data_IF_256998636112
#
_entry.id   IF_256998636112
#
_cell.length_a   1.000
_cell.length_b   1.000
_cell.length_c   1.000
_cell.angle_alpha   90.00
_cell.angle_beta   90.00
_cell.angle_gamma   90.00
#
_symmetry.space_group_name_H-M   'P 1'
#
loop_
_entity.id
_entity.type
_entity.pdbx_description
1 polymer ?
#
# COMPACT_ATOMS: atom_id res chain seq x y z
N UNK A 1 -15.33 10.00 -60.24
CA UNK A 1 -15.75 11.34 -59.56
C UNK A 1 -17.47 11.46 -60.27
N UNK A 2 -17.94 11.73 -58.71
CA UNK A 2 -19.52 11.15 -57.94
C UNK A 2 -20.66 10.43 -58.65
N UNK A 3 -21.82 10.29 -57.82
CA UNK A 3 -21.83 10.58 -56.39
C UNK A 3 -23.25 9.70 -55.77
N UNK A 4 -23.17 9.34 -54.55
CA UNK A 4 -24.43 8.89 -54.01
C UNK A 4 -25.13 8.03 -54.47
N UNK A 5 -25.39 7.14 -53.62
CA UNK A 5 -26.92 6.70 -53.15
C UNK A 5 -26.52 5.78 -51.29
N UNK A 6 -27.61 6.69 -50.62
CA UNK A 6 -27.85 6.65 -49.50
C UNK A 6 -28.29 5.32 -48.45
N UNK A 7 -27.61 4.72 -47.52
CA UNK A 7 -28.20 3.69 -46.53
C UNK A 7 -28.08 4.23 -45.47
N UNK A 8 -29.56 4.27 -44.70
CA UNK A 8 -29.54 5.07 -43.21
C UNK A 8 -29.11 3.44 -42.75
N UNK A 9 -28.58 3.83 -41.65
CA UNK A 9 -28.15 2.54 -40.55
C UNK A 9 -29.03 3.37 -38.77
N UNK A 10 -30.13 3.50 -39.19
CA UNK A 10 -31.05 4.03 -37.49
C UNK A 10 -30.07 4.32 -36.56
N UNK A 11 -29.68 5.32 -36.18
CA UNK A 11 -29.30 5.53 -34.62
C UNK A 11 -30.46 5.21 -33.90
N UNK A 12 -30.10 3.68 -33.09
CA UNK A 12 -30.85 3.88 -32.20
C UNK A 12 -30.31 4.11 -31.37
N UNK A 13 -30.80 5.44 -30.30
CA UNK A 13 -30.78 5.45 -29.71
C UNK A 13 -31.26 4.93 -27.95
N UNK A 14 -29.99 4.44 -27.45
CA UNK A 14 -30.35 3.68 -26.14
C UNK A 14 -29.72 4.84 -25.30
N UNK A 15 -30.36 5.28 -25.19
CA UNK A 15 -30.25 6.46 -23.61
C UNK A 15 -29.77 5.44 -22.80
N UNK A 16 -28.46 5.37 -22.04
CA UNK A 16 -27.65 4.71 -21.31
C UNK A 16 -28.44 5.22 -19.64
N UNK A 17 -29.34 4.87 -19.56
CA UNK A 17 -29.54 4.70 -18.18
C UNK A 17 -29.53 4.00 -17.35
N UNK A 18 -28.47 3.93 -17.01
CA UNK A 18 -28.07 3.45 -14.97
C UNK A 18 -26.67 3.61 -15.11
N UNK A 19 -26.04 4.68 -14.20
CA UNK A 19 -25.08 4.85 -13.44
C UNK A 19 -24.80 3.51 -12.79
N UNK A 20 -24.15 2.63 -12.90
CA UNK A 20 -24.09 1.43 -11.95
C UNK A 20 -22.15 1.73 -11.60
N UNK A 21 -22.50 2.39 -10.34
CA UNK A 21 -21.00 2.27 -10.06
C UNK A 21 -20.28 1.53 -9.85
N UNK A 22 -18.74 1.37 -10.03
CA UNK A 22 -17.90 0.10 -10.08
C UNK A 22 -18.40 -0.56 -8.65
N UNK A 23 -18.59 0.26 -7.35
CA UNK A 23 -18.74 -0.03 -5.65
C UNK A 23 -20.30 -1.79 -5.90
N UNK A 24 -21.06 -1.12 -7.26
CA UNK A 24 -22.19 -2.24 -7.31
C UNK A 24 -22.17 -3.60 -7.30
N UNK A 25 -20.03 -3.83 -8.06
CA UNK A 25 -20.07 -5.63 -7.82
C UNK A 25 -19.22 -5.77 -6.88
N UNK A 26 -19.09 -5.25 -5.84
CA UNK A 26 -18.22 -5.65 -5.19
C UNK A 26 -18.83 -6.34 -4.03
N UNK A 27 -18.41 -7.79 -3.81
CA UNK A 27 -19.55 -8.63 -2.49
C UNK A 27 -18.66 -7.89 -1.34
N UNK A 28 -18.16 -6.53 -0.98
CA UNK A 28 -17.96 -5.81 0.18
C UNK A 28 -18.00 -4.19 0.14
N UNK A 29 -18.14 -4.11 1.04
CA UNK A 29 -18.21 -2.04 1.37
C UNK A 29 -16.97 -1.99 1.97
N UNK A 30 -16.27 -1.02 0.75
CA UNK A 30 -14.81 -0.93 1.30
C UNK A 30 -14.99 0.86 1.89
N UNK A 31 -14.14 1.20 3.29
CA UNK A 31 -14.78 2.65 4.32
C UNK A 31 -13.75 3.19 3.60
N UNK A 32 -14.39 4.44 2.19
CA UNK A 32 -13.67 5.77 1.94
C UNK A 32 -14.37 6.60 2.34
N UNK A 33 -13.66 7.71 2.96
CA UNK A 33 -14.12 9.08 3.50
C UNK A 33 -14.48 9.85 1.86
N UNK A 34 -15.77 10.59 1.59
CA UNK A 34 -15.41 11.50 0.63
C UNK A 34 -16.34 10.27 -0.41
N UNK A 35 -15.98 9.44 -0.99
CA UNK A 35 -16.42 8.32 -1.62
C UNK A 35 -15.79 8.33 -3.05
N UNK A 36 -16.30 7.89 -4.41
CA UNK A 36 -15.60 7.79 -5.47
C UNK A 36 -15.29 9.26 -6.52
N UNK A 37 -14.83 9.75 -6.85
CA UNK A 37 -15.04 10.82 -8.14
C UNK A 37 -14.57 10.78 -8.93
N UNK A 38 -15.36 11.63 -10.30
CA UNK A 38 -14.20 11.97 -11.60
C UNK A 38 -12.59 11.99 -11.49
N UNK A 39 -11.88 11.72 -12.40
CA UNK A 39 -10.94 11.72 -12.54
C UNK A 39 -10.41 13.36 -12.56
N UNK A 40 -9.91 13.85 -12.03
CA UNK A 40 -9.50 15.48 -12.05
C UNK A 40 -9.07 16.42 -13.40
N UNK A 41 -10.22 17.06 -13.97
CA UNK A 41 -9.78 18.09 -15.34
C UNK A 41 -8.50 19.03 -14.96
N UNK A 42 -7.87 19.50 -14.27
CA UNK A 42 -7.08 19.54 -14.09
C UNK A 42 -5.52 18.80 -14.39
N UNK A 43 -4.96 19.15 -14.33
CA UNK A 43 -3.42 19.13 -15.02
C UNK A 43 -3.45 18.49 -13.72
N UNK A 44 -2.25 17.06 -14.09
CA UNK A 44 -1.91 16.66 -12.51
C UNK A 44 -0.49 17.62 -11.99
N UNK A 45 -0.29 17.62 -10.57
CA UNK A 45 0.62 18.48 -9.49
C UNK A 45 1.28 17.29 -10.19
N UNK A 46 2.48 17.96 -10.06
CA UNK A 46 3.82 17.31 -10.33
C UNK A 46 4.85 17.20 -8.87
N UNK A 47 5.89 16.14 -8.51
CA UNK A 47 5.94 15.86 -7.39
C UNK A 47 7.28 16.80 -7.14
N UNK A 48 7.35 17.66 -5.78
CA UNK A 48 8.34 18.30 -5.42
C UNK A 48 8.91 17.42 -4.10
N UNK A 49 9.93 17.39 -4.21
CA UNK A 49 10.70 17.05 -2.85
C UNK A 49 10.79 17.79 -2.11
N UNK A 50 10.80 19.06 -2.10
CA UNK A 50 11.09 20.06 -0.76
C UNK A 50 10.14 20.42 -0.41
N UNK A 51 8.69 20.17 -0.96
CA UNK A 51 6.97 20.44 -0.68
C UNK A 51 6.88 19.38 0.03
N UNK A 52 6.78 17.77 -0.79
CA UNK A 52 6.04 16.80 -0.43
C UNK A 52 6.82 15.75 0.25
N UNK A 53 8.40 15.76 0.59
CA UNK A 53 8.84 14.95 1.75
C UNK A 53 9.33 15.74 2.77
N UNK A 54 8.83 15.22 3.94
CA UNK A 54 9.49 15.57 5.15
C UNK A 54 10.65 15.59 5.48
N UNK A 55 11.39 16.26 6.31
CA UNK A 55 12.75 16.10 6.85
C UNK A 55 12.47 15.11 7.64
N UNK A 56 13.45 13.75 7.93
CA UNK A 56 13.22 12.82 8.30
C UNK A 56 14.17 12.91 9.55
N UNK A 57 14.16 12.83 10.79
CA UNK A 57 15.62 12.43 11.74
C UNK A 57 15.32 10.75 11.37
N UNK A 58 16.59 10.58 11.93
CA UNK A 58 16.83 8.84 11.56
C UNK A 58 16.59 8.16 12.73
N UNK A 59 15.40 7.14 12.28
CA UNK A 59 14.71 6.42 13.00
C UNK A 59 15.45 5.25 13.75
N UNK A 60 14.51 4.94 14.94
CA UNK A 60 14.84 3.70 15.49
C UNK A 60 14.80 2.40 14.98
N UNK A 61 15.73 1.54 14.56
CA UNK A 61 15.77 0.17 13.60
C UNK A 61 16.23 -1.00 14.95
N UNK A 62 15.04 -1.77 14.41
CA UNK A 62 15.57 -2.99 15.10
C UNK A 62 16.38 -4.25 13.89
N UNK A 63 17.73 -4.79 14.37
CA UNK A 63 18.38 -5.39 13.37
C UNK A 63 17.77 -6.66 13.47
N UNK A 64 18.60 -7.67 12.22
CA UNK A 64 17.98 -9.01 12.56
C UNK A 64 18.61 -9.75 13.64
N UNK A 65 19.74 -9.32 14.50
CA UNK A 65 19.94 -9.64 15.22
C UNK A 65 18.85 -9.44 16.35
N UNK A 66 18.44 -8.48 16.55
CA UNK A 66 17.84 -7.58 17.61
C UNK A 66 16.51 -8.52 17.85
N UNK A 67 16.14 -9.39 16.43
CA UNK A 67 14.94 -10.19 16.31
C UNK A 67 15.90 -11.52 16.98
N UNK A 68 17.02 -11.88 17.03
CA UNK A 68 17.26 -13.26 17.20
C UNK A 68 17.63 -13.92 16.09
N UNK A 69 17.74 -13.57 14.93
CA UNK A 69 17.69 -14.05 13.59
C UNK A 69 19.20 -13.88 12.95
N UNK A 70 19.77 -15.16 12.00
CA UNK A 70 21.07 -14.47 11.82
C UNK A 70 21.53 -13.32 11.08
N UNK A 71 22.33 -12.74 11.17
CA UNK A 71 22.79 -11.72 10.70
C UNK A 71 23.07 -11.61 8.88
N UNK A 72 23.37 -12.81 8.65
CA UNK A 72 23.24 -13.11 7.30
C UNK A 72 22.33 -13.75 6.82
N UNK A 73 20.85 -13.94 7.41
CA UNK A 73 20.00 -14.79 6.55
C UNK A 73 19.46 -13.38 5.84
N UNK A 74 19.45 -11.90 5.76
CA UNK A 74 19.23 -10.89 5.28
C UNK A 74 20.32 -10.64 4.04
N UNK A 75 19.49 -9.01 3.58
CA UNK A 75 20.65 -8.57 2.35
C UNK A 75 20.90 -6.94 3.17
N UNK A 76 20.56 -6.74 3.95
CA UNK A 76 20.77 -5.86 5.28
C UNK A 76 20.33 -6.26 6.79
N UNK A 77 21.28 -5.33 7.39
CA UNK A 77 21.45 -5.61 8.65
C UNK A 77 20.26 -4.79 9.86
N UNK A 78 19.59 -3.99 8.46
CA UNK A 78 17.79 -3.98 9.42
C UNK A 78 16.95 -4.56 9.36
N UNK A 79 16.10 -5.32 9.99
CA UNK A 79 15.18 -6.05 10.06
C UNK A 79 14.21 -5.44 9.90
N UNK A 80 13.54 -4.08 10.70
CA UNK A 80 12.72 -3.16 10.67
C UNK A 80 13.01 -2.16 10.94
N UNK A 81 12.44 -0.64 10.48
CA UNK A 81 12.27 0.42 11.02
C UNK A 81 10.94 0.91 12.08
N UNK A 82 11.31 1.77 13.31
CA UNK A 82 10.20 2.43 13.77
C UNK A 82 9.43 3.32 13.08
N UNK A 83 8.33 3.82 13.32
CA UNK A 83 7.69 4.64 11.95
C UNK A 83 8.23 5.96 12.01
N UNK A 84 8.31 6.25 10.55
CA UNK A 84 8.75 8.04 10.57
C UNK A 84 8.43 8.40 9.44
N UNK A 85 8.47 10.22 9.50
CA UNK A 85 7.79 10.66 9.03
C UNK A 85 8.06 10.88 7.27
N UNK A 86 7.44 10.64 6.11
CA UNK A 86 7.98 10.51 4.49
C UNK A 86 7.24 11.26 4.03
N UNK A 87 6.16 11.34 3.47
CA UNK A 87 4.98 12.57 2.84
C UNK A 87 4.61 13.48 3.89
N UNK A 88 4.89 14.98 3.60
CA UNK A 88 3.50 15.66 3.49
C UNK A 88 2.47 15.27 3.88
N UNK A 89 1.42 16.15 4.67
CA UNK A 89 -0.21 15.91 4.54
C UNK A 89 -0.76 16.52 2.94
N UNK A 90 -0.34 17.40 2.67
CA UNK A 90 -0.34 17.59 1.08
C UNK A 90 -0.16 16.12 0.63
N UNK A 91 1.25 15.90 0.56
CA UNK A 91 1.07 14.50 -0.61
C UNK A 91 0.42 14.02 -0.52
N UNK A 92 -0.11 13.43 0.72
CA UNK A 92 -0.90 12.23 0.73
C UNK A 92 -2.23 12.63 0.34
N UNK A 93 -2.70 13.84 0.49
CA UNK A 93 -3.95 14.71 -0.19
C UNK A 93 -4.18 14.28 -1.47
N UNK A 94 -3.41 14.47 -2.11
CA UNK A 94 -2.96 14.39 -3.63
C UNK A 94 -3.01 12.84 -3.99
N UNK A 95 -2.31 12.24 -3.31
CA UNK A 95 -1.83 10.57 -3.38
C UNK A 95 -3.13 10.14 -3.38
N UNK A 96 -4.45 10.39 -2.32
CA UNK A 96 -5.80 9.63 -2.62
C UNK A 96 -6.78 10.73 -3.34
N UNK A 97 -6.45 11.38 -3.45
CA UNK A 97 -7.12 12.39 -4.55
C UNK A 97 -7.20 11.46 -6.30
N UNK A 98 -5.89 11.20 -6.42
CA UNK A 98 -5.90 10.19 -7.86
C UNK A 98 -6.30 8.68 -7.55
N UNK A 99 -6.50 8.17 -6.52
CA UNK A 99 -6.57 6.84 -6.20
C UNK A 99 -7.88 6.61 -6.37
N UNK A 100 -8.62 7.62 -5.23
CA UNK A 100 -10.48 7.53 -4.94
C UNK A 100 -11.20 8.08 -6.44
N UNK A 101 -10.74 7.56 -7.76
CA UNK A 101 -11.12 8.01 -8.99
C UNK A 101 -12.47 6.62 -9.16
N UNK A 102 -13.47 7.05 -10.51
CA UNK A 102 -14.01 5.96 -10.93
C UNK A 102 -13.26 5.32 -11.93
N UNK A 103 -12.00 5.88 -12.58
CA UNK A 103 -11.00 4.95 -13.55
C UNK A 103 -9.92 4.30 -12.73
N UNK A 104 -9.45 4.73 -11.74
CA UNK A 104 -8.92 3.78 -10.78
C UNK A 104 -9.66 2.62 -10.18
N UNK A 105 -10.87 2.60 -9.77
CA UNK A 105 -11.31 1.74 -8.96
C UNK A 105 -11.56 0.82 -10.42
N UNK A 106 -12.10 0.72 -11.13
CA UNK A 106 -12.60 0.06 -12.74
C UNK A 106 -11.70 -0.37 -13.14
N UNK A 107 -10.73 -0.01 -13.31
CA UNK A 107 -9.50 -0.61 -13.84
C UNK A 107 -8.06 -1.12 -12.70
N UNK A 108 -7.89 -0.92 -11.44
CA UNK A 108 -7.03 -1.19 -11.05
C UNK A 108 -7.18 -1.82 -9.73
N UNK A 109 -8.71 -2.61 -9.73
CA UNK A 109 -9.19 -3.06 -8.25
C UNK A 109 -9.10 -4.72 -8.37
N UNK A 110 -8.41 -4.79 -7.20
CA UNK A 110 -8.40 -6.42 -7.36
C UNK A 110 -8.93 -6.96 -5.56
N UNK A 111 -9.32 -8.51 -5.98
CA UNK A 111 -9.40 -8.85 -4.70
C UNK A 111 -9.09 -10.19 -4.43
N UNK A 112 -8.37 -10.15 -3.34
CA UNK A 112 -7.89 -11.71 -2.87
C UNK A 112 -8.39 -12.40 -1.63
N UNK A 113 -8.49 -13.27 -1.00
CA UNK A 113 -8.55 -14.22 0.22
C UNK A 113 -8.22 -13.37 1.39
N UNK A 114 -6.91 -12.80 1.45
CA UNK A 114 -6.00 -12.09 1.89
C UNK A 114 -6.09 -10.80 1.95
N UNK A 115 -6.50 -9.96 1.43
CA UNK A 115 -6.48 -8.62 0.89
C UNK A 115 -8.03 -8.05 -0.07
N UNK A 116 -8.79 -7.71 0.83
CA UNK A 116 -9.97 -7.99 -0.43
C UNK A 116 -10.17 -6.95 -1.00
N UNK A 117 -9.95 -5.54 -0.61
CA UNK A 117 -9.81 -4.49 -1.35
C UNK A 117 -8.58 -4.07 -1.61
N UNK A 118 -7.63 -4.10 -2.44
CA UNK A 118 -6.86 -3.32 -3.23
C UNK A 118 -6.60 -2.83 -4.69
N UNK A 119 -5.66 -1.35 -4.76
CA UNK A 119 -5.74 -0.71 -5.86
C UNK A 119 -3.83 -1.29 -6.55
N UNK A 120 -3.73 -2.32 -7.71
CA UNK A 120 -2.78 -2.17 -7.73
C UNK A 120 -2.49 -1.64 -9.44
N UNK A 121 -1.42 -1.55 -10.03
CA UNK A 121 -0.94 -1.36 -11.33
C UNK A 121 -1.53 0.17 -11.89
N UNK A 122 -1.83 0.83 -10.74
CA UNK A 122 -2.68 2.64 -10.89
C UNK A 122 -1.41 3.22 -11.26
N UNK A 123 0.20 3.55 -11.03
CA UNK A 123 0.95 3.77 -11.23
C UNK A 123 1.61 3.38 -12.99
N UNK A 124 2.83 4.53 -13.97
CA UNK A 124 2.09 5.92 -13.25
C UNK A 124 0.77 6.51 -14.34
N UNK A 125 -0.33 5.31 -14.90
CA UNK A 125 -1.38 5.57 -15.85
C UNK A 125 -1.90 6.90 -15.23
N UNK A 126 -2.72 6.36 -13.96
CA UNK A 126 -3.73 6.81 -13.39
C UNK A 126 -3.36 7.63 -11.78
N UNK A 127 -1.65 7.83 -11.11
CA UNK A 127 -1.19 8.44 -10.36
C UNK A 127 -0.04 8.86 -10.87
N UNK A 128 0.48 9.85 -11.54
CA UNK A 128 1.57 10.15 -11.85
C UNK A 128 2.24 10.61 -11.25
N UNK A 129 1.66 11.59 -10.10
CA UNK A 129 2.60 11.87 -8.78
C UNK A 129 2.83 11.41 -7.87
N UNK A 130 2.18 10.12 -7.37
CA UNK A 130 2.40 9.14 -6.78
C UNK A 130 3.85 8.10 -7.25
N UNK A 131 3.76 8.15 -8.78
CA UNK A 131 4.75 7.36 -9.73
C UNK A 131 6.02 8.43 -9.08
N UNK A 132 6.43 9.80 -9.48
CA UNK A 132 7.41 10.47 -9.22
C UNK A 132 7.71 10.46 -7.79
N UNK A 133 6.85 10.23 -6.97
CA UNK A 133 7.22 10.32 -5.96
C UNK A 133 8.11 9.22 -5.13
N UNK A 134 7.81 7.84 -5.84
CA UNK A 134 8.55 6.58 -5.00
C UNK A 134 9.69 6.54 -6.31
N UNK A 135 9.53 6.73 -7.33
CA UNK A 135 11.33 6.95 -8.15
C UNK A 135 11.77 8.27 -7.76
N UNK A 136 11.65 9.39 -7.50
CA UNK A 136 12.49 10.31 -6.93
C UNK A 136 13.65 10.08 -6.04
N UNK A 137 14.79 10.34 -6.63
CA UNK A 137 16.20 10.40 -5.90
C UNK A 137 16.24 10.47 -4.65
N UNK A 138 15.29 11.63 -3.93
CA UNK A 138 15.80 12.53 -2.66
C UNK A 138 14.60 11.40 -1.63
N UNK A 139 13.75 10.68 -2.37
CA UNK A 139 12.40 9.63 -2.12
C UNK A 139 13.82 8.43 -1.44
N UNK A 140 14.42 8.11 -2.33
CA UNK A 140 14.96 6.54 -2.48
C UNK A 140 15.87 7.11 -1.33
N UNK A 141 16.54 7.96 -1.48
CA UNK A 141 17.93 8.18 -0.14
C UNK A 141 17.70 8.01 1.12
N UNK A 142 16.53 8.67 1.11
CA UNK A 142 15.71 8.64 2.77
C UNK A 142 15.48 6.97 2.93
N UNK A 143 14.96 6.22 1.90
CA UNK A 143 14.36 4.78 2.44
C UNK A 143 15.50 3.85 2.37
N UNK A 144 16.49 4.21 1.05
CA UNK A 144 17.80 3.38 1.30
C UNK A 144 18.73 3.63 2.80
N UNK A 145 18.44 5.09 2.96
CA UNK A 145 18.99 5.03 4.16
C UNK A 145 18.93 4.43 5.76
N UNK A 146 17.55 4.51 5.73
CA UNK A 146 16.66 4.00 6.67
C UNK A 146 16.99 2.06 6.92
N UNK A 147 16.70 1.76 5.73
CA UNK A 147 16.96 0.40 5.29
C UNK A 147 18.29 0.17 5.19
N UNK A 148 19.24 0.76 5.44
CA UNK A 148 21.10 -0.06 5.71
C UNK A 148 21.26 -0.38 4.27
N UNK A 149 20.97 -0.29 3.04
CA UNK A 149 20.97 -0.73 1.89
C UNK A 149 20.26 0.36 1.05
N UNK A 150 21.19 0.43 -0.29
CA UNK A 150 21.00 1.14 -1.60
C UNK A 150 19.33 0.38 -1.85
N UNK A 151 18.47 0.99 -2.48
CA UNK A 151 17.30 0.40 -2.47
C UNK A 151 16.62 1.22 -3.99
N UNK A 152 16.22 0.37 -4.63
CA UNK A 152 15.23 0.98 -5.76
C UNK A 152 13.88 0.10 -5.80
N UNK A 153 12.91 0.73 -6.55
CA UNK A 153 11.33 -0.12 -6.30
C UNK A 153 11.41 -1.22 -7.25
N UNK A 154 11.11 -2.43 -7.33
CA UNK A 154 11.51 -3.67 -7.64
C UNK A 154 10.69 -3.58 -9.07
N UNK A 155 9.08 -3.75 -8.89
CA UNK A 155 8.64 -4.15 -10.33
C UNK A 155 7.35 -2.85 -10.50
N UNK A 156 7.11 -1.87 -11.37
CA UNK A 156 6.29 -1.09 -11.51
C UNK A 156 5.45 -1.03 -11.27
N UNK A 157 4.58 -2.46 -11.83
CA UNK A 157 3.52 -2.68 -11.43
C UNK A 157 3.13 -2.51 -10.01
N UNK A 158 3.79 -2.75 -8.25
CA UNK A 158 3.55 -2.46 -6.76
C UNK A 158 4.26 -1.28 -7.36
N UNK A 159 4.54 -0.50 -8.18
CA UNK A 159 4.60 1.13 -7.17
C UNK A 159 3.20 1.62 -6.28
N UNK A 160 3.57 2.21 -5.24
CA UNK A 160 1.92 2.80 -4.70
C UNK A 160 1.03 1.92 -4.30
N UNK A 161 0.82 0.11 -4.28
CA UNK A 161 -0.32 -0.72 -4.26
C UNK A 161 -0.64 0.18 -2.97
N UNK A 162 -2.02 -0.20 -3.17
CA UNK A 162 -2.95 0.45 -2.08
C UNK A 162 -4.27 -0.66 -1.36
N UNK A 163 -3.42 -1.32 -0.08
CA UNK A 163 -4.57 -1.79 0.88
C UNK A 163 -5.93 -1.06 1.27
N UNK A 164 -7.35 -1.23 1.43
CA UNK A 164 -8.06 -0.94 1.80
C UNK A 164 -9.07 -1.57 3.12
N UNK A 165 -8.72 -1.13 4.51
CA UNK A 165 -10.11 -2.24 5.08
C UNK A 165 -11.49 -2.12 4.88
N UNK A 166 -12.25 -3.19 4.73
CA UNK A 166 -13.33 -3.40 4.55
C UNK A 166 -14.13 -3.64 6.03
N UNK A 167 -15.27 -2.76 5.89
CA UNK A 167 -15.85 -3.45 7.01
C UNK A 167 -16.80 -4.35 8.02
N UNK A 168 -16.78 -5.90 7.26
CA UNK A 168 -16.69 -6.92 7.61
C UNK A 168 -15.53 -7.15 8.90
N UNK A 169 -14.10 -6.49 8.39
CA UNK A 169 -13.22 -6.79 9.45
C UNK A 169 -13.53 -6.35 11.28
N UNK A 170 -14.37 -5.63 10.34
CA UNK A 170 -14.89 -4.47 11.64
C UNK A 170 -15.88 -5.03 12.59
N UNK A 171 -17.04 -5.64 11.92
CA UNK A 171 -18.11 -6.29 12.18
C UNK A 171 -17.96 -7.58 12.78
N UNK A 172 -17.06 -8.35 12.45
CA UNK A 172 -16.80 -10.00 12.87
C UNK A 172 -17.01 -9.49 14.69
N UNK A 173 -17.51 -9.12 15.43
CA UNK A 173 -17.63 -8.24 16.96
C UNK A 173 -18.51 -8.39 17.64
N UNK A 174 -19.90 -8.85 16.94
CA UNK A 174 -21.40 -8.64 18.10
C UNK A 174 -21.77 -10.38 18.51
N UNK A 175 -20.59 -11.02 18.28
CA UNK A 175 -20.74 -12.29 18.66
C UNK A 175 -19.71 -13.35 19.55
N UNK A 176 -19.02 -12.69 20.40
CA UNK A 176 -17.92 -13.05 21.19
C UNK A 176 -17.76 -12.07 22.30
N UNK A 177 -18.28 -13.13 23.35
CA UNK A 177 -18.05 -12.86 24.46
C UNK A 177 -16.67 -13.43 25.02
N UNK A 178 -16.20 -12.29 25.69
CA UNK A 178 -14.75 -12.87 26.69
C UNK A 178 -14.03 -14.47 26.11
N UNK A 179 -13.08 -14.06 24.84
CA UNK A 179 -11.75 -15.06 24.99
C UNK A 179 -10.70 -14.59 24.96
N UNK A 180 -10.21 -14.02 25.78
CA UNK A 180 -8.11 -13.75 25.55
C UNK A 180 -7.79 -15.07 24.43
N UNK A 181 -7.53 -14.22 22.87
CA UNK A 181 -6.72 -14.97 22.10
C UNK A 181 -7.12 -14.35 20.79
N UNK A 182 -5.95 -13.95 20.09
CA UNK A 182 -5.69 -14.09 18.25
C UNK A 182 -6.43 -14.33 17.71
N UNK A 183 -7.80 -12.90 17.61
CA UNK A 183 -8.24 -13.31 16.07
C UNK A 183 -8.11 -12.17 15.40
N UNK A 184 -7.52 -10.94 15.56
CA UNK A 184 -7.86 -9.86 15.17
C UNK A 184 -6.40 -9.24 14.43
N UNK A 185 -6.34 -10.34 13.05
CA UNK A 185 -5.18 -9.96 12.34
C UNK A 185 -5.70 -9.62 11.11
N UNK A 186 -5.58 -8.32 9.89
CA UNK A 186 -5.48 -8.19 9.16
C UNK A 186 -5.08 -9.25 7.51
N UNK A 187 -3.11 -9.49 8.26
CA UNK A 187 -3.12 -10.52 7.19
C UNK A 187 -2.83 -11.81 8.11
N UNK A 188 -2.20 -12.73 7.34
CA UNK A 188 -1.64 -14.36 7.60
C UNK A 188 -0.32 -14.04 8.12
N UNK A 189 0.35 -14.65 9.08
CA UNK A 189 2.07 -15.53 8.83
C UNK A 189 2.85 -15.03 7.92
N UNK A 190 3.22 -14.12 7.15
CA UNK A 190 3.97 -14.76 5.87
C UNK A 190 5.18 -13.66 5.67
N UNK A 191 5.84 -14.18 4.72
CA UNK A 191 6.82 -13.56 4.25
C UNK A 191 6.77 -12.98 2.90
N UNK A 192 7.36 -11.58 2.83
CA UNK A 192 6.73 -10.85 1.68
C UNK A 192 7.97 -11.65 0.34
N UNK A 193 7.16 -11.46 -0.77
CA UNK A 193 7.32 -11.74 -2.27
C UNK A 193 8.90 -11.24 -2.39
N UNK A 194 9.16 -10.10 -2.09
CA UNK A 194 10.28 -9.26 -2.45
C UNK A 194 10.88 -8.11 -1.10
N UNK A 195 12.42 -8.41 -1.23
CA UNK A 195 13.35 -8.05 -0.29
C UNK A 195 12.76 -7.16 0.92
N UNK A 196 12.81 -6.32 0.32
CA UNK A 196 12.26 -5.01 1.12
C UNK A 196 10.98 -4.52 0.59
N UNK A 197 9.87 -4.44 1.44
CA UNK A 197 8.73 -3.36 1.37
C UNK A 197 8.55 -1.88 2.25
N UNK A 198 7.78 -0.72 1.79
CA UNK A 198 7.98 0.18 2.27
C UNK A 198 6.47 0.56 2.56
N UNK A 199 5.95 0.69 4.21
CA UNK A 199 4.40 0.62 3.95
C UNK A 199 4.38 2.32 4.95
N UNK A 200 3.21 3.07 3.90
CA UNK A 200 3.16 4.55 3.84
C UNK A 200 1.73 4.21 4.35
N UNK A 201 1.29 5.11 5.97
CA UNK A 201 -0.08 4.84 6.18
C UNK A 201 -0.53 6.67 5.36
N UNK A 202 -1.89 6.43 4.66
CA UNK A 202 -2.74 7.07 4.01
C UNK A 202 -3.66 7.65 4.79
N UNK A 203 -4.45 6.67 5.81
CA UNK A 203 -5.54 6.93 6.55
C UNK A 203 -4.71 7.87 7.60
N UNK A 204 -6.00 8.98 8.49
CA UNK A 204 -5.98 9.31 9.84
C UNK A 204 -5.56 8.03 11.12
N UNK A 205 -5.13 8.10 11.32
CA UNK A 205 -5.05 6.63 12.62
C UNK A 205 -4.61 7.39 14.02
N UNK A 206 -4.90 8.81 14.03
CA UNK A 206 -5.24 9.15 15.56
C UNK A 206 -5.80 8.17 16.70
N UNK A 207 -6.43 8.53 15.85
CA UNK A 207 -7.97 7.32 17.00
C UNK A 207 -7.92 5.72 16.65
N UNK A 208 -6.71 4.98 16.12
CA UNK A 208 -6.32 3.87 15.55
C UNK A 208 -6.06 3.12 16.89
N UNK A 209 -6.75 2.65 17.63
CA UNK A 209 -5.99 1.45 18.83
C UNK A 209 -5.58 0.02 17.66
N UNK A 210 -4.42 -0.44 18.35
CA UNK A 210 -3.48 -1.49 17.77
C UNK A 210 -3.16 -1.08 16.38
N UNK A 211 -3.27 -1.93 15.36
CA UNK A 211 -2.92 -1.78 14.25
C UNK A 211 -0.87 -1.72 13.94
N UNK A 212 -0.74 -2.85 14.84
CA UNK A 212 0.85 -3.15 15.03
C UNK A 212 0.97 -4.18 13.67
N UNK A 213 2.73 -3.96 13.57
CA UNK A 213 3.20 -5.15 13.04
C UNK A 213 3.88 -6.11 13.68
N UNK A 214 3.35 -7.73 14.06
CA UNK A 214 3.75 -8.00 14.67
C UNK A 214 5.13 -9.26 13.78
N UNK A 215 6.15 -9.19 14.69
CA UNK A 215 7.67 -9.56 13.92
C UNK A 215 7.66 -10.77 14.70
N UNK A 216 8.00 -11.70 14.37
CA UNK A 216 8.59 -13.60 14.60
C UNK A 216 10.03 -13.51 14.89
N UNK A 217 10.15 -13.51 16.01
CA UNK A 217 11.79 -13.52 16.08
C UNK A 217 12.39 -15.19 16.18
N UNK A 218 13.73 -15.28 16.27
CA UNK A 218 14.16 -16.78 16.08
C UNK A 218 14.25 -17.12 17.04
N UNK A 219 14.08 -16.70 18.20
CA UNK A 219 13.09 -17.22 19.65
C UNK A 219 11.80 -18.12 19.51
N UNK A 220 11.03 -17.76 18.26
CA UNK A 220 9.82 -18.11 18.22
C UNK A 220 8.82 -16.57 19.30
N UNK A 221 9.50 -16.05 19.82
CA UNK A 221 8.80 -14.83 20.01
C UNK A 221 8.18 -14.07 19.49
N UNK A 222 6.96 -12.73 20.27
CA UNK A 222 6.45 -12.16 18.74
C UNK A 222 6.54 -11.25 19.53
N UNK A 223 7.56 -10.08 18.19
CA UNK A 223 7.80 -8.58 18.85
C UNK A 223 6.88 -7.47 17.89
N UNK A 224 6.02 -6.74 18.80
CA UNK A 224 5.10 -5.87 17.77
C UNK A 224 5.90 -4.43 17.70
N UNK A 225 5.98 -3.84 16.74
CA UNK A 225 6.35 -2.69 16.16
C UNK A 225 4.50 -1.85 15.72
N UNK A 226 5.25 -0.58 16.40
CA UNK A 226 3.87 0.21 16.10
C UNK A 226 3.65 0.56 14.57
N UNK A 227 2.60 0.95 14.31
CA UNK A 227 2.19 1.57 13.03
C UNK A 227 2.37 2.64 12.55
N UNK A 228 2.28 2.81 11.20
CA UNK A 228 2.60 4.09 11.03
C UNK A 228 1.86 5.34 10.94
N UNK A 229 1.89 6.69 11.29
CA UNK A 229 0.32 7.43 11.47
C UNK A 229 0.51 8.22 9.89
N UNK A 230 -0.31 8.84 9.50
CA UNK A 230 -0.55 9.52 8.35
C UNK A 230 0.47 10.11 7.68
N UNK A 231 0.88 9.67 6.45
CA UNK A 231 2.30 10.02 6.21
C UNK A 231 3.09 9.89 6.32
N UNK A 232 3.59 8.99 7.76
CA UNK A 232 4.90 8.31 8.21
C UNK A 232 5.03 6.96 7.64
N UNK A 233 6.26 6.62 7.17
CA UNK A 233 6.06 5.10 6.51
C UNK A 233 6.97 4.50 7.40
N UNK A 234 7.09 3.09 7.08
CA UNK A 234 7.55 1.59 8.21
C UNK A 234 8.51 1.07 7.18
N UNK A 235 9.75 1.03 7.11
CA UNK A 235 10.84 -0.32 6.08
C UNK A 235 10.40 -1.77 7.06
N UNK A 236 10.69 -2.31 6.13
CA UNK A 236 10.43 -3.58 6.57
C UNK A 236 11.29 -4.71 5.20
N UNK A 237 12.54 -5.16 6.20
CA UNK A 237 12.62 -6.63 5.46
C UNK A 237 11.96 -7.61 5.47
N UNK A 238 11.10 -7.82 4.65
CA UNK A 238 9.32 -8.82 4.84
C UNK A 238 10.14 -10.03 3.77
N UNK A 239 11.20 -9.90 3.14
CA UNK A 239 11.22 -11.71 2.59
C UNK A 239 11.86 -12.29 3.55
N UNK A 240 12.84 -11.83 4.96
CA UNK A 240 13.70 -12.44 5.80
C UNK A 240 13.03 -12.59 7.12
N UNK A 241 11.91 -11.65 7.53
CA UNK A 241 11.66 -11.53 8.62
C UNK A 241 10.02 -12.15 8.52
N UNK A 242 9.43 -13.28 9.30
CA UNK A 242 8.02 -13.65 9.54
C UNK A 242 7.50 -12.76 9.69
N UNK A 243 6.36 -11.86 9.58
CA UNK A 243 5.40 -10.73 10.28
C UNK A 243 3.99 -11.18 9.50
N UNK A 244 3.36 -10.39 10.49
CA UNK A 244 1.61 -10.31 10.66
C UNK A 244 1.37 -9.02 10.98
N UNK A 245 0.08 -8.04 9.96
CA UNK A 245 -0.29 -6.75 10.16
C UNK A 245 -1.45 -6.98 11.19
N UNK A 246 -1.53 -6.44 12.45
CA UNK A 246 -2.71 -6.08 13.12
C UNK A 246 -4.00 -5.51 13.29
N UNK A 247 -5.11 -5.91 13.27
CA UNK A 247 -6.21 -5.10 13.01
C UNK A 247 -5.64 -4.06 14.23
N UNK A 248 -6.35 -2.53 13.26
CA UNK A 248 -6.44 -1.67 14.27
C UNK A 248 -8.29 -1.83 14.46
N UNK A 249 -8.80 -0.99 15.75
CA UNK A 249 -9.77 -0.59 16.14
C UNK A 249 -10.10 0.99 16.06
N UNK A 250 -11.02 1.27 16.05
CA UNK A 250 -11.70 2.29 16.11
C UNK A 250 -11.30 3.53 15.17
N UNK A 251 -10.63 3.18 14.00
CA UNK A 251 -10.25 3.62 12.88
C UNK A 251 -11.76 4.00 11.94
N UNK A 252 -11.95 5.33 11.26
CA UNK A 252 -13.15 5.47 10.44
C UNK A 252 -12.62 4.37 8.85
N UNK A 253 -11.01 4.98 8.44
CA UNK A 253 -10.77 3.94 7.92
C UNK A 253 -9.32 3.51 7.49
N UNK A 254 -8.99 2.05 7.60
CA UNK A 254 -7.13 2.13 7.25
C UNK A 254 -6.67 1.76 6.08
N UNK A 255 -6.02 3.18 5.24
CA UNK A 255 -5.66 2.93 3.64
C UNK A 255 -4.14 3.05 3.95
N UNK A 256 -3.72 1.57 3.67
CA UNK A 256 -1.94 1.78 3.41
C UNK A 256 -1.51 2.16 1.93
N UNK A 257 -0.65 2.36 1.43
CA UNK A 257 0.47 2.49 0.15
C UNK A 257 1.46 1.85 0.65
N UNK A 258 2.08 0.63 -0.51
CA UNK A 258 2.51 -0.44 -0.19
C UNK A 258 3.54 -0.18 -1.16
N UNK A 259 4.88 0.35 -1.25
CA UNK A 259 5.97 -0.13 -2.31
C UNK A 259 7.04 -1.43 -2.15
N UNK A 260 7.17 -1.99 -2.75
CA UNK A 260 8.31 -2.75 -2.76
C UNK A 260 9.70 -2.29 -3.45
N UNK A 261 10.52 -2.92 -2.56
CA UNK A 261 12.06 -2.75 -3.08
C UNK A 261 13.13 -3.99 -3.28
N UNK A 262 14.21 -3.42 -4.10
CA UNK A 262 15.24 -4.76 -4.38
C UNK A 262 16.66 -3.68 -4.46
N UNK A 263 17.47 -4.65 -3.81
CA UNK A 263 18.76 -3.66 -3.77
C UNK A 263 19.63 -3.46 -5.16
N UNK A 264 19.75 -1.91 -5.41
CA UNK A 264 20.23 -1.37 -6.54
C UNK A 264 21.62 -2.06 -7.23
N UNK A 265 22.45 -2.61 -6.48
CA UNK A 265 23.48 -3.18 -6.86
C UNK A 265 23.58 -4.62 -7.16
N UNK A 266 23.54 -4.94 -8.44
CA UNK A 266 23.31 -5.79 -9.09
C UNK A 266 24.02 -7.50 -8.07
N UNK A 267 25.33 -6.65 -7.88
CA UNK A 267 26.26 -8.01 -6.96
C UNK A 267 25.74 -7.94 -5.66
N UNK A 268 24.11 -7.64 -5.15
CA UNK A 268 23.82 -8.19 -4.04
C UNK A 268 22.92 -8.78 -4.65
N UNK A 269 22.44 -9.65 -3.78
CA UNK A 269 21.05 -11.15 -3.85
C UNK A 269 19.87 -10.41 -3.64
N UNK A 270 19.12 -10.75 -4.73
CA UNK A 270 17.77 -10.36 -4.92
C UNK A 270 17.14 -11.68 -5.16
N UNK A 271 16.44 -11.41 -3.89
CA UNK A 271 15.70 -12.81 -3.71
C UNK A 271 14.04 -12.62 -3.73
N UNK A 272 13.91 -12.33 -4.57
CA UNK A 272 12.07 -11.56 -5.05
C UNK A 272 12.13 -13.02 -5.86
N UNK A 273 10.86 -13.36 -5.31
CA UNK A 273 9.72 -14.40 -5.79
C UNK A 273 8.40 -14.07 -5.96
N UNK A 274 7.75 -14.65 -7.07
CA UNK A 274 6.26 -14.42 -6.92
C UNK A 274 5.07 -15.09 -6.15
N UNK A 275 5.52 -16.07 -5.13
CA UNK A 275 4.88 -17.49 -5.06
C UNK A 275 3.56 -16.64 -3.65
N UNK A 276 4.18 -15.56 -3.06
CA UNK A 276 2.80 -15.04 -2.20
C UNK A 276 2.27 -13.82 -2.97
N UNK A 277 2.19 -13.10 -4.23
CA UNK A 277 2.01 -12.52 -5.17
C UNK A 277 0.79 -13.22 -5.90
N UNK A 278 -0.75 -13.33 -5.35
CA UNK A 278 -1.99 -14.29 -6.26
C UNK A 278 -1.66 -13.90 -7.57
N UNK A 279 -1.62 -14.20 -8.45
CA UNK A 279 -2.35 -14.45 -10.26
C UNK A 279 -3.94 -13.11 -10.27
N UNK A 280 -4.17 -12.48 -10.86
CA UNK A 280 -5.23 -11.52 -10.98
C UNK A 280 -5.89 -12.38 -11.84
#
# INVERSE_FOLDING_TARGET
LNAIIQSQHKENGRTRTSNSIPLAKLNFKPIIKGGLRPAPTTKPEKFNPERHLVTTNDPKRLTLKDLSLPEDVGISLVACSEPFPLFSQEAIQIMRRDIFTFQVWENCLHSTQFAPCQLRRHCPKYAPFMDQAWNDPKTLAVISKVAGIDLIPNIQYEVGNIDISIQSAVKGKEDFGDRSGDNNFVTKWHYDAFPFVCVVMMSDATNMLSGETALKTGTGEILKVRGPQMGSAVILQGRYVEYQALAAIGGAERITMITSFRPRDPCKKDDSVLTSIRPI
#
